data_IF_160963997090
#
_entry.id   IF_160963997090
#
_cell.length_a   1.000
_cell.length_b   1.000
_cell.length_c   1.000
_cell.angle_alpha   90.00
_cell.angle_beta   90.00
_cell.angle_gamma   90.00
#
_symmetry.space_group_name_H-M   'P 1'
#
loop_
_entity.id
_entity.type
_entity.pdbx_description
1 polymer ?
#
# COMPACT_ATOMS: atom_id res chain seq x y z
N UNK A 1 41.02 7.03 27.31
CA UNK A 1 40.45 6.75 25.86
C UNK A 1 39.63 7.24 26.22
N UNK A 2 38.88 8.18 24.94
CA UNK A 2 37.41 8.79 24.95
C UNK A 2 36.56 7.50 25.31
N UNK A 3 35.40 7.97 25.71
CA UNK A 3 34.55 6.95 25.89
C UNK A 3 34.00 6.61 24.45
N UNK A 4 33.81 5.59 23.83
CA UNK A 4 32.98 5.21 22.79
C UNK A 4 31.89 5.64 22.73
N UNK A 5 31.18 5.89 21.75
CA UNK A 5 29.74 6.15 22.09
C UNK A 5 28.97 4.79 21.88
N UNK A 6 27.69 5.01 22.72
CA UNK A 6 26.90 3.36 22.65
C UNK A 6 26.00 3.94 21.48
N UNK A 7 26.15 2.89 20.72
CA UNK A 7 24.66 2.90 19.77
C UNK A 7 23.48 2.96 20.25
N UNK A 8 23.28 2.24 21.28
CA UNK A 8 21.73 1.90 21.70
C UNK A 8 21.25 3.36 22.27
N UNK A 9 22.22 4.13 23.42
CA UNK A 9 22.03 5.04 24.14
C UNK A 9 21.87 6.18 22.94
N UNK A 10 22.86 6.08 21.90
CA UNK A 10 22.66 7.25 20.76
C UNK A 10 20.90 6.87 19.79
N UNK A 11 20.96 6.22 19.50
CA UNK A 11 19.85 5.87 19.16
C UNK A 11 18.35 6.04 19.90
N UNK A 12 18.12 5.79 21.36
CA UNK A 12 17.20 5.85 22.22
C UNK A 12 17.30 7.79 22.40
N UNK A 13 18.36 8.28 22.69
CA UNK A 13 18.52 9.67 22.98
C UNK A 13 17.85 10.67 21.66
N UNK A 14 18.28 10.22 20.26
CA UNK A 14 17.92 10.66 19.20
C UNK A 14 16.68 10.44 18.53
N UNK A 15 16.18 9.33 18.89
CA UNK A 15 15.13 8.54 18.31
C UNK A 15 14.24 7.91 19.05
N UNK A 16 14.23 7.66 19.74
CA UNK A 16 13.55 7.11 21.13
C UNK A 16 12.05 6.41 21.27
N UNK A 17 11.39 7.69 20.43
CA UNK A 17 9.82 7.95 20.85
C UNK A 17 9.22 7.78 19.51
N UNK A 18 10.13 7.75 18.51
CA UNK A 18 10.01 7.40 16.84
C UNK A 18 10.36 5.74 16.59
N UNK A 19 10.90 5.59 16.76
CA UNK A 19 12.12 4.22 16.63
C UNK A 19 11.33 2.79 17.06
N UNK A 20 10.76 1.81 16.34
CA UNK A 20 10.44 0.45 16.83
C UNK A 20 11.37 -0.19 16.87
N UNK A 21 11.30 -1.08 17.92
CA UNK A 21 12.55 -2.03 18.37
C UNK A 21 12.10 -3.11 17.72
N UNK A 22 13.06 -4.09 17.55
CA UNK A 22 13.36 -5.43 17.42
C UNK A 22 12.95 -6.04 15.88
N UNK A 23 13.25 -5.02 15.11
CA UNK A 23 12.48 -4.55 13.23
C UNK A 23 14.49 -5.55 12.60
N UNK A 24 14.44 -6.11 12.42
CA UNK A 24 15.84 -6.67 11.68
C UNK A 24 15.49 -6.07 10.42
N UNK A 25 16.93 -5.62 10.19
CA UNK A 25 17.37 -5.24 8.64
C UNK A 25 17.66 -7.04 7.81
N UNK A 26 16.69 -7.15 6.77
CA UNK A 26 16.77 -8.55 5.85
C UNK A 26 18.12 -8.25 4.97
N UNK A 27 18.85 -7.30 4.37
CA UNK A 27 19.98 -7.24 4.44
C UNK A 27 21.33 -7.63 5.07
N UNK A 28 22.45 -8.05 4.39
CA UNK A 28 23.76 -7.84 5.17
C UNK A 28 23.90 -6.46 5.68
N UNK A 29 24.05 -6.32 6.84
CA UNK A 29 24.73 -4.77 6.95
C UNK A 29 26.35 -5.17 7.91
N UNK A 30 27.47 -4.43 6.93
CA UNK A 30 28.42 -4.28 7.87
C UNK A 30 28.37 -4.44 9.06
N UNK A 31 29.34 -4.99 10.29
CA UNK A 31 29.47 -5.17 12.05
C UNK A 31 29.52 -3.80 12.55
N UNK A 32 30.41 -3.26 11.67
CA UNK A 32 30.35 -1.30 11.87
C UNK A 32 28.67 -0.72 11.91
N UNK A 33 27.93 -1.37 10.70
CA UNK A 33 26.68 -0.41 10.67
C UNK A 33 25.37 -1.11 11.82
N UNK A 34 25.49 -2.48 11.76
CA UNK A 34 24.41 -2.77 12.48
C UNK A 34 24.30 -2.19 13.81
N UNK A 35 24.85 -2.06 14.88
CA UNK A 35 24.82 -1.70 15.95
C UNK A 35 24.16 0.02 16.00
N UNK A 36 24.20 0.71 14.66
CA UNK A 36 23.70 2.26 14.56
C UNK A 36 22.16 1.42 13.83
N UNK A 37 21.86 0.39 13.81
CA UNK A 37 20.49 0.10 12.78
C UNK A 37 19.61 0.61 13.61
N UNK A 38 18.12 1.37 12.96
CA UNK A 38 16.89 1.72 13.82
C UNK A 38 15.84 1.30 12.88
N UNK A 39 14.88 1.27 12.85
CA UNK A 39 13.66 1.08 12.16
C UNK A 39 12.05 2.57 12.32
N UNK A 40 12.21 3.32 11.32
CA UNK A 40 11.27 4.22 11.77
C UNK A 40 9.96 4.20 11.13
N UNK A 41 8.56 4.41 11.79
CA UNK A 41 7.18 3.90 10.66
C UNK A 41 7.21 4.78 9.81
N UNK A 42 7.89 6.24 9.73
CA UNK A 42 7.61 6.62 8.17
C UNK A 42 9.15 6.90 7.27
N UNK A 43 10.20 6.18 7.75
CA UNK A 43 11.03 6.46 7.20
C UNK A 43 12.27 4.65 6.83
N UNK A 44 11.37 3.75 6.84
CA UNK A 44 11.70 2.44 7.31
C UNK A 44 13.27 1.74 8.04
N UNK A 45 14.49 1.28 7.12
CA UNK A 45 14.89 0.81 7.51
C UNK A 45 16.12 1.73 7.61
N UNK A 46 16.70 2.57 8.52
CA UNK A 46 17.54 3.62 8.53
C UNK A 46 18.90 3.16 9.56
N UNK A 47 20.11 3.90 9.30
CA UNK A 47 21.47 4.06 10.23
C UNK A 47 21.25 5.58 10.59
N UNK A 48 21.58 5.08 12.22
CA UNK A 48 21.94 6.60 12.71
C UNK A 48 23.33 7.68 12.11
N UNK A 49 23.38 8.36 11.50
CA UNK A 49 24.22 9.06 10.71
C UNK A 49 24.70 10.62 11.80
N UNK A 50 25.74 10.29 11.21
CA UNK A 50 26.45 12.55 12.14
C UNK A 50 26.90 12.70 10.34
N UNK A 51 26.76 14.15 10.02
CA UNK A 51 27.09 14.54 8.74
C UNK A 51 28.29 15.57 9.46
N UNK A 52 29.49 15.67 8.25
CA UNK A 52 30.58 16.40 8.93
C UNK A 52 30.46 17.39 9.21
N UNK A 53 28.83 18.51 8.90
CA UNK A 53 28.11 19.72 9.53
C UNK A 53 28.12 19.59 10.65
N UNK A 54 27.84 18.22 11.29
CA UNK A 54 27.09 18.71 13.10
C UNK A 54 28.01 17.77 14.26
N UNK A 55 28.14 18.28 15.15
CA UNK A 55 28.95 18.09 15.95
C UNK A 55 28.38 17.11 17.29
N UNK A 56 28.38 16.06 16.85
CA UNK A 56 27.77 15.19 18.38
C UNK A 56 26.07 14.53 17.94
N UNK A 57 25.28 14.08 18.93
CA UNK A 57 24.02 13.74 18.67
C UNK A 57 22.96 14.50 18.34
N UNK A 58 23.36 15.74 18.54
CA UNK A 58 22.35 17.04 18.44
C UNK A 58 22.00 16.76 17.04
N UNK A 59 22.97 16.59 15.89
CA UNK A 59 22.79 16.57 14.45
C UNK A 59 22.86 15.28 13.79
N UNK A 60 23.15 14.39 14.55
CA UNK A 60 22.31 13.04 14.08
C UNK A 60 20.44 12.74 13.40
N UNK A 61 20.91 12.01 12.58
CA UNK A 61 19.86 11.83 11.50
C UNK A 61 20.03 10.24 10.95
N UNK A 62 18.89 9.95 11.18
CA UNK A 62 18.51 8.58 10.50
C UNK A 62 18.05 8.71 8.99
N UNK A 63 19.37 8.26 8.31
CA UNK A 63 19.31 8.14 7.18
C UNK A 63 18.86 6.56 6.61
N UNK A 64 18.16 6.14 5.05
CA UNK A 64 18.20 4.93 4.62
C UNK A 64 19.32 4.28 4.66
N UNK A 65 19.60 2.86 5.18
CA UNK A 65 20.24 2.02 5.09
C UNK A 65 20.80 2.22 3.39
N UNK A 66 20.09 1.75 2.85
CA UNK A 66 20.92 2.02 0.85
C UNK A 66 21.34 2.99 0.39
N UNK A 67 20.91 4.51 1.22
CA UNK A 67 21.87 5.70 1.01
C UNK A 67 23.04 5.30 1.32
N UNK A 68 23.50 5.13 2.70
CA UNK A 68 24.41 5.04 3.88
C UNK A 68 25.50 4.15 2.72
N UNK A 69 24.74 3.04 2.28
CA UNK A 69 25.89 1.61 1.50
C UNK A 69 26.14 2.39 0.57
N UNK A 70 25.60 2.92 -0.21
CA UNK A 70 25.63 3.62 -1.58
C UNK A 70 26.75 5.04 -1.17
N UNK A 71 26.72 5.70 -0.48
CA UNK A 71 27.45 7.35 -0.05
C UNK A 71 29.00 6.69 0.30
N UNK A 72 28.55 5.66 0.90
CA UNK A 72 29.79 4.88 1.95
C UNK A 72 29.63 5.81 3.11
N UNK A 73 30.34 5.46 4.52
CA UNK A 73 30.68 5.86 5.54
C UNK A 73 32.11 5.46 6.43
N UNK A 74 32.54 6.29 7.76
CA UNK A 74 33.39 6.39 7.91
C UNK A 74 33.36 6.22 9.82
N UNK A 75 33.88 5.59 10.55
CA UNK A 75 33.62 5.86 11.76
C UNK A 75 34.48 7.12 12.22
N UNK A 76 33.76 7.91 13.08
CA UNK A 76 34.30 8.98 13.75
C UNK A 76 35.59 8.55 15.15
N UNK A 77 36.46 9.07 15.52
CA UNK A 77 36.84 8.73 16.89
C UNK A 77 35.85 8.54 17.67
N UNK A 78 34.92 9.30 18.26
CA UNK A 78 33.97 9.04 19.03
C UNK A 78 33.38 7.87 19.00
N UNK A 79 33.81 7.02 18.07
CA UNK A 79 32.61 6.04 17.11
C UNK A 79 31.34 6.19 16.48
N UNK A 80 30.95 7.41 15.85
CA UNK A 80 29.87 7.55 15.38
C UNK A 80 29.67 7.10 13.80
N UNK A 81 29.21 6.57 13.21
CA UNK A 81 28.45 6.75 11.61
C UNK A 81 28.83 8.15 11.22
N UNK A 82 29.69 8.26 10.37
CA UNK A 82 29.80 9.92 9.36
C UNK A 82 29.59 8.85 8.19
N UNK A 83 28.50 9.86 7.98
CA UNK A 83 27.87 9.97 6.33
C UNK A 83 27.73 11.29 5.59
N UNK A 84 28.20 11.69 4.78
CA UNK A 84 28.25 12.69 4.02
C UNK A 84 26.92 12.23 2.57
N UNK A 85 25.86 12.69 3.23
CA UNK A 85 24.63 12.87 2.64
C UNK A 85 23.84 14.06 2.61
N UNK A 86 23.46 14.50 1.56
CA UNK A 86 22.85 16.29 1.07
C UNK A 86 21.74 16.04 1.88
N UNK A 87 21.67 17.45 2.56
CA UNK A 87 20.91 17.87 3.53
C UNK A 87 20.41 18.88 2.87
N UNK A 88 18.88 19.31 2.82
CA UNK A 88 18.20 20.37 2.64
C UNK A 88 18.08 21.07 4.08
N UNK A 89 17.62 22.70 4.33
CA UNK A 89 17.45 23.06 5.43
C UNK A 89 16.28 22.83 6.01
N UNK A 90 15.26 22.84 4.77
CA UNK A 90 13.47 22.80 4.92
C UNK A 90 13.29 21.47 4.65
N UNK A 91 13.63 20.63 3.86
CA UNK A 91 13.76 19.34 3.59
C UNK A 91 13.37 17.99 3.95
N UNK A 92 14.97 18.33 4.82
CA UNK A 92 16.14 17.69 5.47
C UNK A 92 16.69 16.98 4.78
N UNK A 93 17.06 15.72 4.85
CA UNK A 93 17.88 14.45 4.00
C UNK A 93 17.09 14.76 2.84
N UNK A 94 17.84 14.69 1.65
CA UNK A 94 17.85 14.41 0.28
C UNK A 94 17.92 13.02 -0.12
N UNK A 95 17.17 11.70 -0.60
CA UNK A 95 17.44 10.41 -0.64
C UNK A 95 17.12 10.49 -1.99
N UNK A 96 17.49 9.67 -2.81
CA UNK A 96 16.91 9.14 -4.11
C UNK A 96 15.93 8.03 -3.83
N UNK A 97 14.66 7.94 -4.65
CA UNK A 97 13.49 7.13 -4.56
C UNK A 97 13.95 5.68 -4.48
N UNK A 98 15.11 5.31 -5.22
CA UNK A 98 15.91 3.83 -5.05
C UNK A 98 16.36 3.45 -3.20
N UNK A 99 16.56 4.38 -3.11
CA UNK A 99 17.58 4.37 -1.15
C UNK A 99 15.89 4.39 -0.32
N UNK A 100 14.73 3.99 -0.92
CA UNK A 100 13.26 3.84 -0.18
C UNK A 100 14.37 2.51 0.63
N UNK A 101 13.84 2.83 1.54
CA UNK A 101 13.85 1.57 2.98
C UNK A 101 12.72 0.90 3.71
N UNK A 102 11.32 1.69 2.80
CA UNK A 102 10.14 1.45 3.69
C UNK A 102 9.43 0.17 3.03
N UNK A 103 10.05 -0.57 1.53
CA UNK A 103 9.47 -1.83 0.96
C UNK A 103 10.87 -2.48 1.26
N UNK A 104 11.99 -2.42 1.94
CA UNK A 104 12.94 -3.32 1.68
C UNK A 104 12.73 -4.45 2.96
N UNK A 105 11.86 -4.53 3.57
CA UNK A 105 10.99 -5.66 4.23
C UNK A 105 10.34 -6.52 3.12
N UNK A 106 9.79 -6.15 1.79
CA UNK A 106 8.47 -7.26 1.40
C UNK A 106 9.80 -7.79 0.10
N UNK A 107 9.45 -9.09 0.06
CA UNK A 107 9.81 -9.84 -1.23
C UNK A 107 9.73 -8.67 -2.26
N UNK A 108 10.54 -7.97 -3.00
CA UNK A 108 9.84 -7.44 -4.64
C UNK A 108 8.79 -7.56 -5.02
N UNK A 109 7.95 -7.07 -4.63
CA UNK A 109 6.35 -7.16 -4.56
C UNK A 109 5.61 -5.51 -4.57
N UNK A 110 6.71 -4.48 -4.87
CA UNK A 110 6.67 -3.32 -5.66
C UNK A 110 5.96 -3.84 -6.56
N UNK A 111 4.93 -3.77 -7.05
CA UNK A 111 4.92 -4.23 -8.74
C UNK A 111 6.10 -3.24 -9.70
N UNK A 112 6.98 -4.20 -9.96
CA UNK A 112 7.45 -3.67 -11.42
C UNK A 112 6.05 -2.76 -11.96
N UNK A 113 6.62 -2.06 -12.84
CA UNK A 113 5.72 -1.44 -13.97
C UNK A 113 5.57 -2.42 -15.08
N UNK A 114 5.12 -2.99 -14.59
CA UNK A 114 4.27 -4.38 -15.76
C UNK A 114 3.61 -3.49 -16.22
N UNK A 115 3.93 -2.99 -17.25
CA UNK A 115 2.67 -2.35 -18.17
C UNK A 115 1.35 -3.56 -19.04
N UNK A 116 0.90 -3.49 -17.81
CA UNK A 116 -0.51 -4.36 -18.04
C UNK A 116 -1.20 -3.71 -19.62
N UNK A 117 -0.64 -5.20 -20.29
CA UNK A 117 -1.24 -5.08 -21.54
C UNK A 117 -1.86 -6.13 -22.18
N UNK A 118 -3.27 -6.08 -22.70
CA UNK A 118 -4.50 -6.85 -23.53
C UNK A 118 -3.60 -7.70 -24.18
N UNK A 119 -3.78 -8.77 -23.83
CA UNK A 119 -3.08 -10.03 -24.07
C UNK A 119 -2.08 -10.60 -23.84
N UNK A 120 -1.74 -10.09 -22.78
CA UNK A 120 -0.60 -10.67 -21.87
C UNK A 120 -0.85 -11.02 -20.76
N UNK A 121 -0.67 -11.67 -19.63
CA UNK A 121 -0.14 -12.51 -18.52
C UNK A 121 -0.48 -11.10 -17.52
N UNK A 122 -1.36 -11.84 -16.54
CA UNK A 122 -1.77 -10.54 -15.52
C UNK A 122 -0.54 -10.69 -14.82
N UNK A 123 -0.09 -11.90 -14.30
CA UNK A 123 1.19 -11.58 -13.49
C UNK A 123 2.02 -13.53 -13.86
N UNK A 124 2.70 -13.06 -14.74
CA UNK A 124 3.87 -13.96 -15.60
C UNK A 124 3.78 -15.88 -14.61
N UNK A 125 4.22 -15.31 -13.58
CA UNK A 125 3.94 -16.34 -12.57
C UNK A 125 2.68 -17.40 -12.33
N UNK A 126 1.43 -16.96 -12.79
CA UNK A 126 0.21 -17.23 -12.63
C UNK A 126 -0.52 -17.16 -13.33
N UNK A 127 -1.55 -18.35 -14.34
CA UNK A 127 -2.29 -18.26 -15.24
C UNK A 127 -3.53 -18.98 -15.01
N UNK A 128 -3.97 -19.43 -13.46
CA UNK A 128 -5.01 -19.48 -12.95
C UNK A 128 -5.41 -18.80 -11.50
N UNK A 129 -6.74 -18.55 -11.69
CA UNK A 129 -7.41 -17.59 -10.69
C UNK A 129 -8.48 -18.46 -10.11
N UNK A 130 -9.21 -17.97 -9.35
CA UNK A 130 -10.79 -18.52 -8.54
C UNK A 130 -11.86 -17.71 -9.70
N UNK A 131 -12.64 -18.48 -10.49
CA UNK A 131 -13.55 -17.69 -11.55
C UNK A 131 -14.51 -16.94 -10.37
N UNK A 132 -15.51 -16.09 -10.90
CA UNK A 132 -16.45 -15.44 -9.95
C UNK A 132 -15.44 -14.08 -9.18
N UNK A 133 -13.85 -14.50 -8.93
CA UNK A 133 -13.89 -13.31 -8.13
C UNK A 133 -13.44 -12.30 -8.15
N UNK A 134 -13.41 -11.34 -7.91
CA UNK A 134 -12.90 -9.87 -7.71
C UNK A 134 -11.62 -9.25 -6.93
N UNK A 135 -10.36 -8.73 -7.25
CA UNK A 135 -9.50 -7.67 -6.05
C UNK A 135 -9.61 -7.16 -6.07
N UNK A 136 -9.44 -6.11 -5.12
CA UNK A 136 -9.53 -4.80 -5.42
C UNK A 136 -8.77 -4.40 -4.29
N UNK A 137 -7.11 -3.32 -4.36
CA UNK A 137 -6.40 -2.32 -3.48
C UNK A 137 -6.74 -0.85 -3.97
N UNK A 138 -6.76 -0.39 -2.77
CA UNK A 138 -6.18 0.49 -2.70
C UNK A 138 -4.40 1.45 -2.48
N UNK A 139 -4.07 2.52 -3.64
CA UNK A 139 -2.82 2.51 -3.60
C UNK A 139 -2.43 3.72 -3.63
N UNK A 140 -1.70 4.82 -3.24
CA UNK A 140 -1.22 6.19 -3.41
C UNK A 140 -1.31 6.45 -4.51
N UNK A 141 -1.30 5.45 -6.15
CA UNK A 141 -1.34 5.66 -7.48
C UNK A 141 -3.25 5.43 -7.77
N UNK A 142 -4.29 4.98 -7.12
CA UNK A 142 -5.03 5.25 -7.22
C UNK A 142 -6.12 3.81 -6.44
N UNK A 143 -6.98 3.18 -7.17
CA UNK A 143 -7.67 1.97 -7.10
C UNK A 143 -7.09 0.79 -8.54
N UNK A 144 -6.72 -0.11 -8.04
CA UNK A 144 -6.53 -1.43 -8.84
C UNK A 144 -7.48 -2.21 -8.54
N UNK A 145 -8.51 -2.57 -9.68
CA UNK A 145 -9.84 -3.62 -9.62
C UNK A 145 -9.57 -4.22 -10.58
N UNK A 146 -9.60 -6.15 -10.28
CA UNK A 146 -9.14 -7.00 -11.11
C UNK A 146 -10.56 -8.19 -10.61
N UNK A 147 -10.95 -8.26 -12.29
CA UNK A 147 -12.15 -9.30 -12.06
C UNK A 147 -11.35 -10.15 -12.82
N UNK A 148 -11.84 -11.69 -12.20
CA UNK A 148 -11.63 -12.57 -12.79
C UNK A 148 -12.64 -14.00 -13.58
N UNK A 149 -13.10 -13.75 -14.47
CA UNK A 149 -14.05 -14.28 -15.11
C UNK A 149 -13.67 -16.00 -16.31
N UNK A 150 -14.21 -16.83 -15.90
CA UNK A 150 -13.62 -18.27 -16.71
C UNK A 150 -14.04 -17.95 -18.12
N UNK A 151 -13.19 -17.91 -18.97
CA UNK A 151 -13.39 -17.70 -20.85
C UNK A 151 -14.52 -16.76 -20.74
N UNK A 152 -13.95 -15.02 -20.43
CA UNK A 152 -14.98 -14.40 -20.39
C UNK A 152 -15.40 -14.05 -21.87
N UNK A 153 -16.91 -13.90 -22.30
CA UNK A 153 -17.58 -13.71 -23.76
C UNK A 153 -17.39 -12.28 -23.99
N UNK A 154 -17.23 -12.06 -25.27
CA UNK A 154 -17.33 -10.99 -25.71
C UNK A 154 -18.35 -9.66 -25.38
N UNK A 155 -19.40 -10.48 -24.70
CA UNK A 155 -20.66 -9.68 -24.38
C UNK A 155 -19.83 -9.14 -22.99
N UNK A 156 -19.15 -9.84 -21.99
CA UNK A 156 -18.46 -9.61 -20.55
C UNK A 156 -17.25 -8.44 -21.14
N UNK A 157 -16.78 -8.91 -21.78
CA UNK A 157 -15.56 -7.94 -22.28
C UNK A 157 -15.86 -6.74 -22.68
N UNK A 158 -16.87 -6.99 -24.04
CA UNK A 158 -17.22 -5.20 -24.07
C UNK A 158 -17.97 -4.52 -22.75
N UNK A 159 -18.54 -5.16 -22.02
CA UNK A 159 -19.23 -4.75 -20.64
C UNK A 159 -18.80 -4.09 -19.83
N UNK A 160 -17.16 -4.50 -19.49
CA UNK A 160 -16.11 -4.31 -18.64
C UNK A 160 -15.55 -2.82 -19.45
N UNK A 161 -15.04 -3.45 -20.61
CA UNK A 161 -14.43 -1.89 -21.59
C UNK A 161 -15.02 -1.11 -22.04
N UNK A 162 -16.51 -1.34 -22.02
CA UNK A 162 -17.15 0.03 -22.56
C UNK A 162 -18.72 0.35 -21.90
N UNK A 163 -19.26 -0.57 -21.11
CA UNK A 163 -20.50 -0.39 -20.15
C UNK A 163 -20.75 0.28 -19.41
N UNK A 164 -21.79 1.03 -19.07
CA UNK A 164 -21.78 2.08 -17.63
C UNK A 164 -21.51 1.25 -16.80
N UNK A 165 -20.41 2.16 -16.16
CA UNK A 165 -19.96 1.48 -14.68
C UNK A 165 -20.66 1.83 -13.74
N UNK A 166 -20.78 1.47 -12.91
CA UNK A 166 -21.61 1.80 -11.02
C UNK A 166 -21.23 0.80 -10.35
N UNK A 167 -20.87 1.70 -8.81
CA UNK A 167 -20.32 1.13 -7.68
C UNK A 167 -21.15 1.66 -6.86
N UNK A 168 -21.00 0.49 -5.88
CA UNK A 168 -21.97 1.23 -4.46
C UNK A 168 -21.23 0.71 -3.14
N UNK A 169 -21.11 1.62 -2.32
CA UNK A 169 -20.22 1.03 -1.12
C UNK A 169 -20.91 0.47 0.41
N UNK A 170 -21.03 -0.52 1.00
CA UNK A 170 -21.38 -0.68 2.42
C UNK A 170 -20.29 -0.74 2.72
N UNK A 171 -20.70 0.37 4.17
CA UNK A 171 -19.61 0.54 5.11
C UNK A 171 -19.53 -0.36 6.66
N UNK A 172 -18.54 -1.11 6.94
CA UNK A 172 -19.08 -1.69 8.76
C UNK A 172 -18.03 -1.06 9.19
N UNK A 173 -17.93 -1.47 10.50
CA UNK A 173 -17.25 -0.93 11.80
C UNK A 173 -15.69 -1.95 11.47
N UNK A 174 -16.03 -3.39 10.59
CA UNK A 174 -14.61 -4.17 10.91
C UNK A 174 -14.75 -4.77 9.30
N UNK A 175 -15.15 -4.04 8.15
CA UNK A 175 -15.39 -4.43 6.76
C UNK A 175 -16.29 -3.59 6.45
N UNK A 176 -16.08 -3.61 4.41
CA UNK A 176 -16.97 -3.14 3.83
C UNK A 176 -17.31 -4.14 2.85
N UNK A 177 -17.83 -3.77 2.10
CA UNK A 177 -18.52 -4.27 1.00
C UNK A 177 -18.57 -3.32 -0.46
N UNK A 178 -17.93 -3.98 -1.43
CA UNK A 178 -17.51 -2.54 -2.67
C UNK A 178 -18.51 -3.28 -3.63
N UNK A 179 -19.62 -3.17 -4.12
CA UNK A 179 -20.89 -3.54 -5.23
C UNK A 179 -20.15 -3.13 -6.46
N UNK A 180 -20.29 -3.46 -7.51
CA UNK A 180 -20.10 -3.09 -8.76
C UNK A 180 -20.71 -3.65 -9.97
N UNK A 181 -21.42 -3.04 -11.41
CA UNK A 181 -22.19 -3.48 -12.22
C UNK A 181 -21.37 -2.79 -13.36
N UNK A 182 -21.23 -3.41 -14.74
CA UNK A 182 -20.94 -2.92 -15.78
C UNK A 182 -22.12 -3.54 -16.79
N UNK A 183 -22.45 -2.02 -17.22
CA UNK A 183 -24.34 -2.76 -17.95
C UNK A 183 -23.41 -3.22 -19.15
N UNK A 184 -24.27 -4.38 -19.52
CA UNK A 184 -25.77 -5.22 -19.07
C UNK A 184 -25.75 -6.25 -18.03
N UNK A 185 -24.12 -6.83 -17.37
CA UNK A 185 -23.71 -7.50 -16.80
C UNK A 185 -25.03 -6.99 -15.37
N UNK A 186 -24.84 -8.39 -14.49
CA UNK A 186 -25.69 -8.16 -13.10
C UNK A 186 -24.46 -7.30 -11.79
N UNK A 187 -25.41 -6.88 -11.02
CA UNK A 187 -24.62 -6.53 -9.84
C UNK A 187 -23.63 -7.58 -9.27
N UNK A 188 -22.81 -7.66 -8.92
CA UNK A 188 -21.43 -7.92 -8.67
C UNK A 188 -20.84 -7.23 -6.89
N UNK A 189 -20.62 -8.20 -6.35
CA UNK A 189 -20.20 -7.77 -4.83
C UNK A 189 -18.07 -8.42 -4.35
N UNK A 190 -17.66 -7.66 -3.66
CA UNK A 190 -16.40 -8.22 -3.12
C UNK A 190 -16.24 -7.22 -1.76
N UNK A 191 -16.34 -8.11 -0.97
CA UNK A 191 -15.93 -7.83 0.66
C UNK A 191 -14.26 -7.43 0.67
N UNK A 192 -14.16 -6.60 1.76
CA UNK A 192 -12.91 -5.97 1.45
C UNK A 192 -12.67 -5.53 3.26
N UNK A 193 -11.44 -6.00 3.43
CA UNK A 193 -11.03 -5.59 5.16
C UNK A 193 -9.67 -5.04 4.60
N UNK A 194 -9.36 -3.62 6.07
CA UNK A 194 -8.46 -2.97 5.72
C UNK A 194 -7.30 -3.98 6.52
N UNK A 195 -7.47 -4.77 7.52
CA UNK A 195 -5.93 -5.77 8.04
C UNK A 195 -6.13 -6.77 6.81
N UNK A 196 -6.79 -7.14 6.51
CA UNK A 196 -6.07 -8.13 4.83
C UNK A 196 -5.13 -7.66 3.90
N UNK A 197 -5.12 -6.04 3.86
CA UNK A 197 -3.83 -5.06 2.78
C UNK A 197 -2.69 -5.24 3.22
N UNK A 198 -1.97 -5.60 2.95
CA UNK A 198 -0.50 -6.05 3.09
C UNK A 198 0.34 -5.00 2.48
N UNK A 199 -0.06 -4.33 2.16
CA UNK A 199 -0.04 -2.76 1.68
C UNK A 199 -0.97 -1.20 2.01
N UNK A 200 -1.52 -1.34 3.23
CA UNK A 200 -2.46 -0.76 3.72
C UNK A 200 -1.47 0.57 3.52
N UNK A 201 -2.39 1.06 2.61
CA UNK A 201 -1.56 2.88 1.67
C UNK A 201 -1.26 4.03 3.49
N UNK A 202 -0.27 3.67 3.67
CA UNK A 202 0.15 4.85 4.46
C UNK A 202 -0.43 6.43 4.09
N UNK A 203 -1.20 7.31 4.09
CA UNK A 203 -1.37 8.26 3.36
C UNK A 203 -2.70 7.61 2.22
N UNK A 204 -3.58 7.73 1.94
CA UNK A 204 -4.69 7.97 1.27
C UNK A 204 -4.39 8.41 0.11
N UNK A 205 -4.49 7.91 -1.02
CA UNK A 205 -3.71 8.92 -2.96
C UNK A 205 -4.34 10.04 -2.52
N UNK A 206 -3.66 10.75 -2.95
CA UNK A 206 -3.35 12.42 -3.19
C UNK A 206 -4.89 11.91 -4.24
N UNK A 207 -6.15 12.84 -3.79
CA UNK A 207 -6.95 12.85 -4.40
C UNK A 207 -6.65 14.15 -6.13
N UNK A 208 -7.06 13.88 -6.75
CA UNK A 208 -6.88 14.35 -8.03
C UNK A 208 -7.45 16.10 -7.68
N UNK A 209 -6.98 17.15 -7.64
CA UNK A 209 -7.27 18.57 -7.93
C UNK A 209 -8.95 18.65 -7.67
N UNK A 210 -9.84 18.00 -8.37
CA UNK A 210 -11.46 18.02 -8.30
C UNK A 210 -12.09 16.96 -7.33
N UNK A 211 -10.87 16.42 -6.57
CA UNK A 211 -11.53 15.36 -5.81
C UNK A 211 -11.72 14.05 -6.08
N UNK A 212 -11.28 13.71 -7.64
CA UNK A 212 -11.68 12.62 -7.69
C UNK A 212 -10.53 11.74 -7.96
N UNK A 213 -11.22 10.40 -7.61
CA UNK A 213 -9.87 8.95 -7.53
C UNK A 213 -9.74 8.54 -9.18
N UNK A 214 -8.60 7.34 -9.45
CA UNK A 214 -8.81 7.05 -10.81
C UNK A 214 -8.82 5.40 -10.17
N UNK A 215 -9.64 4.43 -11.34
CA UNK A 215 -10.21 3.46 -10.75
C UNK A 215 -9.59 2.98 -11.99
N UNK A 216 -8.52 2.17 -11.78
CA UNK A 216 -7.74 0.99 -13.35
C UNK A 216 -8.93 -0.58 -12.66
N UNK A 217 -9.90 -0.79 -13.95
CA UNK A 217 -10.34 -2.05 -14.07
C UNK A 217 -9.92 -3.17 -15.04
N UNK A 218 -9.01 -4.31 -14.12
CA UNK A 218 -8.84 -4.74 -15.22
C UNK A 218 -9.36 -6.36 -15.75
N UNK A 219 -10.09 -6.77 -16.54
CA UNK A 219 -10.88 -7.93 -16.79
C UNK A 219 -9.87 -9.37 -17.15
N UNK A 220 -9.52 -10.26 -16.12
CA UNK A 220 -8.30 -11.08 -17.06
C UNK A 220 -9.01 -12.19 -16.48
N UNK A 221 -9.11 -13.33 -17.71
CA UNK A 221 -9.62 -14.46 -18.25
C UNK A 221 -9.12 -15.80 -17.18
N UNK A 222 -9.50 -15.99 -16.10
CA UNK A 222 -9.35 -16.98 -14.93
C UNK A 222 -8.88 -18.00 -15.35
N UNK A 223 -9.12 -18.67 -16.23
CA UNK A 223 -8.58 -19.95 -16.89
C UNK A 223 -7.39 -19.78 -17.94
N UNK A 224 -6.42 -18.83 -17.92
CA UNK A 224 -5.29 -18.82 -18.77
C UNK A 224 -4.37 -17.84 -18.06
N UNK A 225 -4.97 -16.68 -17.33
CA UNK A 225 -4.70 -15.56 -16.80
C UNK A 225 -4.31 -14.35 -17.91
N UNK A 226 -4.67 -14.64 -18.68
CA UNK A 226 -4.50 -12.87 -19.97
C UNK A 226 -5.22 -12.32 -20.03
N UNK A 227 -5.11 -10.86 -19.68
CA UNK A 227 -5.72 -9.52 -19.60
C UNK A 227 -6.81 -9.37 -20.87
N UNK A 228 -7.82 -9.51 -20.69
CA UNK A 228 -8.83 -9.32 -22.09
C UNK A 228 -9.45 -7.85 -22.14
N UNK A 229 -9.38 -7.13 -21.23
CA UNK A 229 -9.97 -5.72 -21.21
C UNK A 229 -9.36 -4.50 -19.72
N UNK A 230 -8.81 -3.70 -20.22
CA UNK A 230 -8.42 -2.96 -19.45
C UNK A 230 -9.18 -1.85 -19.32
N UNK A 231 -9.59 -0.90 -18.31
CA UNK A 231 -10.47 0.24 -18.33
C UNK A 231 -10.08 1.15 -17.39
N UNK A 232 -9.84 2.68 -17.66
CA UNK A 232 -9.76 3.70 -16.57
C UNK A 232 -10.95 4.53 -16.44
N UNK A 233 -11.38 4.41 -15.21
CA UNK A 233 -12.68 5.43 -14.91
C UNK A 233 -12.62 6.22 -12.91
N UNK A 234 -13.37 6.97 -13.09
CA UNK A 234 -12.92 7.49 -11.66
C UNK A 234 -13.90 7.16 -10.69
N UNK A 235 -13.86 7.40 -9.59
CA UNK A 235 -14.88 7.66 -8.51
C UNK A 235 -15.10 9.10 -7.99
N UNK A 236 -16.14 9.78 -8.10
CA UNK A 236 -16.02 11.16 -7.66
C UNK A 236 -15.99 11.07 -5.79
N UNK A 237 -15.52 12.66 -5.76
CA UNK A 237 -15.07 13.20 -4.36
C UNK A 237 -15.68 12.23 -3.25
N UNK A 238 -17.17 12.19 -3.02
CA UNK A 238 -18.51 11.91 -2.11
C UNK A 238 -18.38 10.46 -2.00
N UNK A 239 -18.17 9.89 -3.02
CA UNK A 239 -17.51 8.01 -2.65
C UNK A 239 -16.40 7.91 -2.22
N UNK A 240 -15.03 8.75 -2.99
CA UNK A 240 -13.96 8.58 -1.94
C UNK A 240 -13.78 8.90 -0.89
N UNK A 241 -14.41 9.81 -0.12
CA UNK A 241 -14.73 10.93 1.20
C UNK A 241 -15.52 9.40 1.92
N UNK A 242 -16.63 8.54 1.34
CA UNK A 242 -17.29 7.36 2.08
C UNK A 242 -16.65 6.40 2.11
N UNK A 243 -15.55 6.05 1.14
CA UNK A 243 -14.44 5.24 1.48
C UNK A 243 -13.39 5.15 2.61
N UNK A 244 -12.57 6.39 2.39
CA UNK A 244 -11.94 6.65 3.27
C UNK A 244 -12.57 7.25 4.73
N UNK A 245 -13.63 7.17 5.07
CA UNK A 245 -14.42 7.35 6.41
C UNK A 245 -14.62 6.03 6.63
N UNK A 246 -15.26 4.88 6.29
CA UNK A 246 -14.95 3.44 6.19
C UNK A 246 -13.68 2.77 6.52
N UNK A 247 -12.32 3.08 5.87
CA UNK A 247 -10.90 2.74 6.03
C UNK A 247 -10.88 3.39 7.68
N UNK A 248 -10.71 4.77 7.84
CA UNK A 248 -10.49 5.44 9.19
C UNK A 248 -11.46 4.74 10.49
N UNK A 249 -12.52 4.06 10.23
CA UNK A 249 -13.18 3.58 10.97
C UNK A 249 -12.75 2.01 11.34
N UNK A 250 -11.90 1.30 10.58
CA UNK A 250 -11.70 -0.08 10.74
C UNK A 250 -10.27 -0.10 10.93
N UNK A 251 -9.47 1.00 10.52
CA UNK A 251 -7.83 1.67 11.52
C UNK A 251 -7.96 1.78 13.45
N UNK A 252 -9.27 3.01 13.42
CA UNK A 252 -9.55 3.36 14.58
C UNK A 252 -9.69 2.04 15.24
N UNK A 253 -10.37 1.14 15.31
CA UNK A 253 -10.93 -0.13 15.78
C UNK A 253 -10.11 -1.15 16.33
N UNK A 254 -8.59 -0.55 15.17
CA UNK A 254 -7.68 -2.06 14.75
C UNK A 254 -8.35 -3.22 14.71
N UNK A 255 -9.19 -3.46 13.25
CA UNK A 255 -10.18 -4.10 13.24
C UNK A 255 -9.49 -5.34 12.94
N UNK A 256 -9.73 -6.85 13.22
CA UNK A 256 -8.69 -8.06 13.04
C UNK A 256 -9.46 -8.68 12.32
N UNK A 257 -9.22 -9.67 11.20
CA UNK A 257 -9.98 -10.77 10.13
C UNK A 257 -10.93 -11.36 10.07
N UNK A 258 -10.67 -12.16 11.75
CA UNK A 258 -11.96 -12.61 12.74
C UNK A 258 -13.84 -11.35 12.77
N UNK A 259 -13.43 -10.73 13.06
CA UNK A 259 -13.97 -9.44 13.70
C UNK A 259 -14.72 -8.96 12.19
N UNK A 260 -13.95 -8.29 10.65
CA UNK A 260 -14.44 -8.43 9.62
C UNK A 260 -14.89 -9.83 8.74
N UNK A 261 -14.41 -10.54 9.07
CA UNK A 261 -15.40 -11.76 8.27
C UNK A 261 -16.85 -11.83 9.66
N UNK A 262 -16.49 -12.34 10.32
CA UNK A 262 -17.97 -11.94 10.91
C UNK A 262 -19.22 -11.20 10.52
N UNK A 263 -18.72 -9.56 10.31
CA UNK A 263 -19.34 -8.46 9.90
C UNK A 263 -20.42 -9.09 8.18
N UNK A 264 -19.17 -9.55 7.83
CA UNK A 264 -19.25 -9.85 6.36
C UNK A 264 -20.55 -10.77 6.26
N UNK A 265 -20.03 -12.37 6.99
CA UNK A 265 -20.92 -13.11 7.09
C UNK A 265 -22.76 -12.77 7.67
N UNK A 266 -23.10 -11.80 8.57
CA UNK A 266 -23.88 -11.14 9.00
C UNK A 266 -24.78 -10.21 7.98
N UNK A 267 -24.06 -9.53 7.15
CA UNK A 267 -24.57 -9.18 5.89
C UNK A 267 -24.43 -9.91 4.86
N UNK A 268 -24.28 -11.31 4.41
CA UNK A 268 -24.54 -12.51 3.64
C UNK A 268 -25.92 -12.64 3.81
N UNK A 269 -26.18 -13.13 5.46
CA UNK A 269 -27.38 -13.78 5.89
C UNK A 269 -28.15 -12.76 6.04
N UNK A 270 -28.24 -11.28 5.75
CA UNK A 270 -29.15 -10.41 6.11
C UNK A 270 -29.67 -9.99 4.56
N UNK A 271 -28.92 -10.03 3.84
CA UNK A 271 -28.71 -9.36 2.40
C UNK A 271 -28.60 -10.95 1.56
N UNK A 272 -29.97 -11.40 0.66
CA UNK A 272 -29.65 -12.59 0.15
C UNK A 272 -29.35 -12.69 -1.84
N UNK A 273 -29.22 -11.44 -1.49
CA UNK A 273 -28.69 -10.93 -3.29
C UNK A 273 -28.19 -9.85 -2.93
N UNK A 274 -26.94 -9.60 -4.19
CA UNK A 274 -26.06 -8.27 -4.00
C UNK A 274 -27.45 -7.07 -4.85
N UNK A 275 -28.26 -7.01 -5.35
CA UNK A 275 -28.90 -6.16 -5.36
C UNK A 275 -29.91 -5.90 -4.50
N UNK A 276 -30.55 -6.49 -3.22
CA UNK A 276 -30.77 -6.33 -1.96
C UNK A 276 -29.25 -5.93 -0.91
N UNK A 277 -28.32 -5.85 -1.27
CA UNK A 277 -27.14 -5.74 -0.52
C UNK A 277 -26.92 -3.75 -1.16
N UNK A 278 -26.47 -3.69 -2.74
CA UNK A 278 -26.97 -2.49 -3.50
C UNK A 278 -27.90 -1.32 -2.69
N UNK A 279 -29.24 -1.78 -2.26
CA UNK A 279 -30.41 -1.15 -1.86
C UNK A 279 -30.00 -0.33 -0.78
N UNK A 280 -29.57 -1.42 0.37
CA UNK A 280 -28.85 -1.19 1.68
C UNK A 280 -27.53 -0.04 1.97
N UNK A 281 -26.81 -0.31 0.55
CA UNK A 281 -25.61 0.59 0.36
C UNK A 281 -25.47 2.11 1.21
N UNK A 282 -24.72 2.55 1.67
CA UNK A 282 -24.33 3.76 2.33
C UNK A 282 -24.59 5.10 1.17
N UNK A 283 -23.14 4.24 -0.06
CA UNK A 283 -23.56 5.56 -1.42
C UNK A 283 -23.46 4.31 -2.22
N UNK A 284 -23.51 5.20 -3.40
CA UNK A 284 -23.84 4.06 -4.99
C UNK A 284 -23.09 5.53 -5.76
N UNK A 285 -22.41 5.14 -6.84
CA UNK A 285 -22.08 6.19 -7.41
C UNK A 285 -22.15 4.92 -9.54
N UNK A 286 -22.37 6.27 -10.25
CA UNK A 286 -21.99 6.07 -11.80
C UNK A 286 -20.51 6.39 -12.14
N UNK A 287 -19.95 5.97 -13.05
CA UNK A 287 -18.56 6.29 -13.56
C UNK A 287 -18.41 6.24 -14.61
#
# INVERSE_FOLDING_TARGET
MPDHVDPAKAIADAYGAYAIAGRPYRGALPSELAPWHLYIPDGGHSILIVTAQGQGTQDAVAAPVKAVLRAGWTITPEGYVLCELPIDPVLGLITEPADSEFDADKPDSSPQLYKYAVGELYNPGKTRWPDGACQWKLSDQGVEMVLFFGAPTNVEINAVKKGDARFALLAGEHALILAHRFDPLPWSDTPWQACRQTDAPTGLPLVGPDGHLLVSVTLVDANTGIIKAIRGTTWPARFVEALRAAMGTQARNRSTEIQGATEIDAWYRRYSTTTELVRAADINTRA
#
